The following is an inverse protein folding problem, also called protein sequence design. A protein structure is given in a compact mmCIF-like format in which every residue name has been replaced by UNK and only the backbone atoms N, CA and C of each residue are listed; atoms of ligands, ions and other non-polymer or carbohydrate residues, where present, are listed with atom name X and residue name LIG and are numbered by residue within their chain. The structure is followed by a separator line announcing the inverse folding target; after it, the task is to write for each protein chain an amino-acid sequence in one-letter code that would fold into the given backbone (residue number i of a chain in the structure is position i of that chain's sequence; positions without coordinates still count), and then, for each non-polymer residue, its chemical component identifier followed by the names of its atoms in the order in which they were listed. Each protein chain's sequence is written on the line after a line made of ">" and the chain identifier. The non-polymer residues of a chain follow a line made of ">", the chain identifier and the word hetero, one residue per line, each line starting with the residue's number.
data_IF_924711327894
#
_entry.id   IF_924711327894
#
_cell.length_a   1.000
_cell.length_b   1.000
_cell.length_c   1.000
_cell.angle_alpha   90.00
_cell.angle_beta   90.00
_cell.angle_gamma   90.00
#
_symmetry.space_group_name_H-M   'P 1'
#
loop_
_entity.id
_entity.type
_entity.pdbx_description
1 polymer ?
#
# COMPACT_ATOMS: atom_id res chain seq x y z
N UNK A 1 -30.94 -55.61 16.50
CA UNK A 1 -30.02 -54.73 16.26
C UNK A 1 -28.93 -55.19 17.43
N UNK A 2 -27.46 -56.01 17.33
CA UNK A 2 -26.10 -56.29 17.38
C UNK A 2 -25.83 -55.10 17.93
N UNK A 3 -24.92 -55.38 19.39
CA UNK A 3 -23.96 -54.10 19.72
C UNK A 3 -23.27 -53.73 18.67
N UNK A 4 -22.65 -54.91 17.64
CA UNK A 4 -21.55 -54.85 16.80
C UNK A 4 -21.73 -54.27 15.73
N UNK A 5 -23.43 -54.26 14.94
CA UNK A 5 -24.26 -53.18 13.68
C UNK A 5 -23.60 -52.07 14.07
N UNK A 6 -24.56 -51.51 15.20
CA UNK A 6 -24.70 -49.70 16.20
C UNK A 6 -23.18 -49.78 16.02
N UNK A 7 -22.30 -50.48 16.32
CA UNK A 7 -20.79 -49.57 16.22
C UNK A 7 -20.12 -49.28 14.78
N UNK A 8 -20.21 -50.65 14.03
CA UNK A 8 -19.96 -50.05 12.79
C UNK A 8 -20.68 -48.93 11.91
N UNK A 9 -22.24 -49.26 12.70
CA UNK A 9 -23.07 -48.01 11.40
C UNK A 9 -22.58 -46.62 11.78
N UNK A 10 -21.99 -46.41 13.01
CA UNK A 10 -21.34 -44.95 14.05
C UNK A 10 -20.44 -44.87 13.11
N UNK A 11 -18.96 -45.51 12.99
CA UNK A 11 -18.05 -45.33 12.10
C UNK A 11 -18.00 -45.34 10.73
N UNK A 12 -19.04 -45.25 9.88
CA UNK A 12 -19.88 -45.88 8.98
C UNK A 12 -20.24 -43.88 8.54
N UNK A 13 -20.84 -43.27 9.34
CA UNK A 13 -21.74 -42.45 9.36
C UNK A 13 -21.10 -41.25 9.95
N UNK A 14 -20.03 -41.65 10.64
CA UNK A 14 -18.59 -40.28 10.82
C UNK A 14 -17.69 -40.47 10.01
N UNK A 15 -17.51 -41.48 9.34
CA UNK A 15 -16.59 -41.39 8.08
C UNK A 15 -17.40 -40.39 6.99
N UNK A 16 -18.51 -41.04 6.92
CA UNK A 16 -19.04 -40.08 5.74
C UNK A 16 -19.46 -38.59 6.08
N UNK A 17 -19.36 -38.38 7.22
CA UNK A 17 -19.93 -37.08 7.60
C UNK A 17 -18.74 -36.16 7.78
N UNK A 18 -17.05 -36.64 8.03
CA UNK A 18 -16.14 -36.49 8.00
C UNK A 18 -15.38 -36.03 6.52
N UNK A 19 -15.84 -36.96 5.61
CA UNK A 19 -15.65 -37.22 4.18
C UNK A 19 -16.42 -35.20 3.56
N UNK A 20 -17.75 -35.51 4.05
CA UNK A 20 -18.37 -34.14 3.39
C UNK A 20 -18.09 -33.43 3.84
N UNK A 21 -17.39 -33.14 5.44
CA UNK A 21 -17.14 -31.49 5.71
C UNK A 21 -15.50 -31.40 5.03
N UNK A 22 -14.57 -32.39 4.79
CA UNK A 22 -13.78 -32.19 4.05
C UNK A 22 -13.83 -31.65 2.42
N UNK A 23 -14.77 -32.31 1.56
CA UNK A 23 -15.42 -31.53 0.51
C UNK A 23 -16.11 -30.22 0.35
N UNK A 24 -16.24 -29.55 1.72
CA UNK A 24 -17.16 -27.96 1.44
C UNK A 24 -15.76 -27.61 2.15
N UNK A 25 -14.95 -27.87 2.46
CA UNK A 25 -13.41 -27.29 3.27
C UNK A 25 -12.52 -26.37 1.78
N UNK A 26 -12.58 -27.65 0.56
CA UNK A 26 -12.05 -27.10 -1.02
C UNK A 26 -12.83 -26.90 -1.84
N UNK A 27 -12.91 -25.49 -1.53
CA UNK A 27 -13.50 -24.61 -2.68
C UNK A 27 -11.59 -24.21 -3.33
N UNK A 28 -12.60 -24.88 -4.41
CA UNK A 28 -11.34 -23.74 -5.08
C UNK A 28 -11.11 -22.41 -5.18
N UNK A 29 -10.36 -21.45 -5.00
CA UNK A 29 -10.51 -20.07 -4.94
C UNK A 29 -10.84 -20.00 -6.43
N UNK A 30 -12.23 -19.54 -6.67
CA UNK A 30 -12.45 -19.16 -8.18
C UNK A 30 -11.64 -17.87 -8.56
N UNK A 31 -10.44 -18.20 -9.62
CA UNK A 31 -9.85 -16.90 -10.15
C UNK A 31 -11.00 -16.36 -10.43
N UNK A 32 -10.82 -14.90 -10.26
CA UNK A 32 -12.18 -13.72 -10.72
C UNK A 32 -12.13 -14.08 -12.40
N UNK A 33 -13.27 -14.11 -13.03
CA UNK A 33 -13.49 -14.17 -14.59
C UNK A 33 -13.20 -12.46 -14.74
N UNK A 34 -12.03 -12.16 -15.88
CA UNK A 34 -11.27 -11.37 -16.47
C UNK A 34 -12.88 -10.47 -16.25
N UNK A 35 -12.22 -8.96 -16.55
CA UNK A 35 -13.78 -7.97 -17.11
C UNK A 35 -13.67 -7.46 -18.35
N UNK A 36 -14.82 -8.25 -18.71
CA UNK A 36 -15.00 -8.83 -20.46
C UNK A 36 -14.58 -6.85 -20.94
N UNK A 37 -15.06 -5.88 -20.75
CA UNK A 37 -14.12 -4.22 -20.86
C UNK A 37 -12.82 -4.34 -20.84
N UNK A 38 -12.18 -4.72 -19.94
CA UNK A 38 -10.58 -4.77 -20.01
C UNK A 38 -10.22 -5.38 -21.00
N UNK A 39 -10.40 -6.50 -21.18
CA UNK A 39 -9.99 -7.46 -22.37
C UNK A 39 -9.36 -7.10 -24.01
N UNK A 40 -10.54 -5.96 -24.06
CA UNK A 40 -10.47 -5.38 -25.44
C UNK A 40 -9.28 -4.69 -24.90
N UNK A 41 -8.82 -3.74 -23.73
CA UNK A 41 -7.80 -2.90 -23.82
C UNK A 41 -6.48 -3.64 -23.88
N UNK A 42 -6.23 -5.19 -23.03
CA UNK A 42 -5.47 -5.75 -22.45
C UNK A 42 -4.93 -6.91 -23.69
N UNK A 43 -5.94 -7.00 -25.06
CA UNK A 43 -5.08 -7.00 -26.52
C UNK A 43 -4.22 -6.57 -26.71
N UNK A 44 -3.76 -4.97 -26.61
CA UNK A 44 -2.44 -4.73 -26.71
C UNK A 44 -2.00 -4.74 -25.86
N UNK A 45 -2.31 -3.95 -24.80
CA UNK A 45 -1.78 -3.42 -23.76
C UNK A 45 -0.94 -4.76 -22.46
N UNK A 46 -1.68 -6.07 -22.98
CA UNK A 46 -0.60 -7.11 -22.14
C UNK A 46 0.78 -7.38 -23.36
N UNK A 47 0.97 -6.87 -24.22
CA UNK A 47 2.31 -7.16 -24.90
C UNK A 47 3.33 -6.17 -24.56
N UNK A 48 4.64 -6.74 -23.35
CA UNK A 48 5.41 -6.28 -23.01
C UNK A 48 6.21 -5.06 -23.24
N UNK A 49 6.58 -5.15 -24.85
CA UNK A 49 6.91 -4.29 -25.63
C UNK A 49 6.16 -3.32 -25.85
N UNK A 50 5.24 -3.26 -25.90
CA UNK A 50 4.29 -1.87 -26.22
C UNK A 50 5.00 -0.08 -25.32
N UNK A 51 5.22 0.44 -26.07
CA UNK A 51 5.99 1.77 -25.42
C UNK A 51 4.97 2.84 -25.98
N UNK A 52 4.88 3.83 -25.42
CA UNK A 52 4.53 5.12 -25.67
C UNK A 52 5.16 6.15 -25.27
N UNK A 53 5.52 6.89 -26.78
CA UNK A 53 6.17 7.77 -27.09
C UNK A 53 6.23 9.16 -26.52
N UNK A 54 6.96 10.25 -26.44
CA UNK A 54 6.46 11.54 -25.84
C UNK A 54 6.98 12.61 -26.72
N UNK A 55 6.28 14.22 -26.62
CA UNK A 55 6.83 14.43 -27.33
C UNK A 55 8.12 15.59 -27.01
N UNK A 56 9.14 15.04 -26.02
CA UNK A 56 10.28 15.37 -25.52
C UNK A 56 10.97 13.98 -26.13
N UNK A 57 10.75 12.97 -26.85
CA UNK A 57 11.50 11.97 -27.02
C UNK A 57 11.68 11.18 -26.10
N UNK A 58 11.14 11.19 -24.64
CA UNK A 58 11.10 10.05 -24.06
C UNK A 58 10.06 9.05 -24.16
N UNK A 59 10.03 7.87 -23.66
CA UNK A 59 9.33 6.72 -23.79
C UNK A 59 8.90 6.22 -22.15
N UNK A 60 7.64 5.69 -22.22
CA UNK A 60 7.40 4.89 -21.43
C UNK A 60 6.84 3.18 -21.57
N UNK A 61 6.16 2.29 -21.30
CA UNK A 61 6.47 1.18 -21.17
C UNK A 61 4.48 1.38 -20.95
N UNK A 62 3.99 0.40 -22.15
CA UNK A 62 2.28 1.01 -21.97
C UNK A 62 1.74 -0.23 -21.86
N UNK A 63 2.47 -1.42 -21.53
CA UNK A 63 2.51 -2.80 -20.94
C UNK A 63 1.36 -2.82 -19.35
N UNK A 64 0.49 -3.43 -19.00
CA UNK A 64 -0.31 -3.83 -17.89
C UNK A 64 -0.43 -5.54 -17.98
N UNK A 65 0.28 -6.04 -17.13
CA UNK A 65 -0.19 -7.62 -16.38
C UNK A 65 -1.81 -7.40 -16.02
N UNK A 66 -2.11 -8.23 -16.95
CA UNK A 66 -4.11 -8.46 -16.85
C UNK A 66 -3.99 -9.08 -15.61
N UNK A 67 -3.26 -10.10 -15.17
CA UNK A 67 -3.45 -10.82 -13.69
C UNK A 67 -3.05 -9.73 -12.11
N UNK A 68 -1.91 -9.20 -12.54
CA UNK A 68 -1.72 -8.27 -11.52
C UNK A 68 -2.63 -6.98 -11.31
N UNK A 69 -3.46 -6.68 -12.25
CA UNK A 69 -4.79 -5.95 -12.25
C UNK A 69 -5.62 -5.91 -11.85
N UNK A 70 -6.21 -7.22 -11.57
CA UNK A 70 -7.60 -8.22 -11.32
C UNK A 70 -6.80 -8.86 -9.49
N UNK A 71 -5.58 -8.78 -9.30
CA UNK A 71 -5.23 -9.27 -8.14
C UNK A 71 -5.43 -7.89 -7.57
N UNK A 72 -5.26 -6.51 -8.22
CA UNK A 72 -5.51 -5.51 -7.29
C UNK A 72 -6.75 -5.08 -6.39
N UNK A 73 -6.65 -3.55 -5.79
CA UNK A 73 -7.77 -3.43 -4.73
C UNK A 73 -9.04 -2.85 -6.40
N UNK A 74 -8.94 -2.74 -7.33
CA UNK A 74 -9.40 -1.98 -7.78
C UNK A 74 -10.06 -3.01 -8.63
N UNK A 75 -9.09 -3.87 -9.51
CA UNK A 75 -9.80 -4.87 -10.08
C UNK A 75 -10.32 -5.95 -9.11
N UNK A 76 -10.62 -6.36 -8.35
CA UNK A 76 -11.70 -6.41 -7.47
C UNK A 76 -12.63 -6.25 -7.08
N UNK A 77 -12.54 -4.62 -7.23
CA UNK A 77 -14.06 -4.07 -6.79
C UNK A 77 -14.48 -3.48 -8.65
N UNK A 78 -14.24 -4.87 -9.53
CA UNK A 78 -14.79 -4.88 -11.05
C UNK A 78 -14.39 -3.22 -11.90
N UNK A 79 -13.49 -2.52 -11.42
CA UNK A 79 -13.51 -1.24 -11.95
C UNK A 79 -12.41 -1.52 -13.58
N UNK A 80 -13.06 -0.86 -15.26
CA UNK A 80 -12.71 -0.76 -15.63
C UNK A 80 -11.78 -0.13 -16.28
N UNK A 81 -10.86 -0.46 -17.54
CA UNK A 81 -9.78 0.58 -17.53
C UNK A 81 -10.55 2.24 -17.91
N UNK A 82 -11.39 2.16 -18.67
CA UNK A 82 -12.34 3.41 -18.69
C UNK A 82 -12.60 4.29 -18.05
N UNK A 83 -12.74 3.40 -16.43
CA UNK A 83 -12.92 4.11 -15.66
C UNK A 83 -11.79 4.49 -14.96
N UNK A 84 -10.55 4.75 -15.21
CA UNK A 84 -9.37 5.81 -14.99
C UNK A 84 -8.72 6.45 -16.33
N UNK A 85 -8.95 5.60 -17.33
CA UNK A 85 -8.74 6.29 -18.87
C UNK A 85 -9.76 6.39 -19.53
N UNK A 86 -10.48 7.93 -19.40
CA UNK A 86 -11.71 7.99 -19.75
C UNK A 86 -11.46 8.42 -21.55
N UNK A 87 -10.81 8.95 -21.66
CA UNK A 87 -9.88 9.69 -23.36
C UNK A 87 -9.07 8.58 -24.31
N UNK A 88 -9.30 6.97 -23.35
CA UNK A 88 -8.44 6.23 -24.24
C UNK A 88 -9.21 4.85 -24.29
N UNK A 89 -10.58 4.82 -24.35
CA UNK A 89 -11.86 3.90 -24.52
C UNK A 89 -11.56 3.62 -25.82
N UNK A 90 -11.42 4.37 -27.18
CA UNK A 90 -11.40 3.73 -28.54
C UNK A 90 -9.83 3.88 -29.18
N UNK A 91 -9.85 3.39 -30.21
CA UNK A 91 -8.55 2.91 -31.08
C UNK A 91 -8.71 3.59 -32.17
N UNK A 92 -7.66 4.29 -32.99
CA UNK A 92 -6.85 4.79 -32.00
C UNK A 92 -6.94 5.62 -30.97
N UNK A 93 -5.68 5.88 -30.08
CA UNK A 93 -6.17 6.94 -28.98
C UNK A 93 -6.00 8.41 -30.27
N UNK A 94 -6.42 9.21 -28.73
CA UNK A 94 -5.85 10.54 -28.63
C UNK A 94 -4.63 10.98 -28.93
N UNK A 95 -4.49 11.89 -29.47
CA UNK A 95 -3.04 11.75 -29.76
C UNK A 95 -2.70 12.53 -27.91
N UNK A 96 -1.44 12.37 -27.18
CA UNK A 96 -0.88 12.96 -26.09
C UNK A 96 -0.81 14.20 -25.76
N UNK A 97 -1.32 15.20 -24.96
CA UNK A 97 -1.22 16.46 -24.65
C UNK A 97 0.27 16.59 -23.80
N UNK A 98 0.20 15.42 -22.89
CA UNK A 98 2.09 15.36 -22.20
C UNK A 98 2.69 15.37 -22.68
N UNK A 99 4.34 16.05 -22.19
CA UNK A 99 5.26 16.39 -23.20
C UNK A 99 6.35 15.43 -22.82
N UNK A 100 6.03 14.60 -22.09
CA UNK A 100 7.01 13.44 -21.06
C UNK A 100 6.08 12.38 -20.39
N UNK A 101 6.89 11.67 -19.58
CA UNK A 101 6.23 10.59 -18.36
C UNK A 101 5.56 10.80 -17.56
N UNK A 102 6.27 12.13 -16.83
CA UNK A 102 5.52 12.59 -15.72
C UNK A 102 4.38 13.48 -15.97
N UNK A 103 4.53 14.50 -16.61
CA UNK A 103 3.72 15.35 -17.45
C UNK A 103 2.04 14.33 -17.12
N UNK A 104 2.39 13.09 -17.80
CA UNK A 104 1.12 12.27 -18.34
C UNK A 104 0.58 11.66 -16.99
N UNK A 105 1.69 11.10 -15.92
CA UNK A 105 1.35 11.28 -14.80
C UNK A 105 0.80 12.09 -14.14
N UNK A 106 1.00 13.03 -13.85
CA UNK A 106 0.40 14.43 -13.59
C UNK A 106 -1.08 14.83 -13.51
N UNK A 107 -1.38 14.59 -15.30
CA UNK A 107 -2.55 14.48 -15.99
C UNK A 107 -3.93 13.71 -15.08
N UNK A 108 -3.10 12.74 -15.09
CA UNK A 108 -3.75 11.01 -15.11
C UNK A 108 -4.03 10.90 -13.40
N UNK A 109 -2.82 11.82 -12.53
CA UNK A 109 -3.56 11.69 -11.29
C UNK A 109 -4.78 12.61 -10.58
N UNK A 110 -5.64 13.25 -11.35
CA UNK A 110 -6.53 14.25 -10.94
C UNK A 110 -8.00 12.94 -10.78
N UNK A 111 -7.78 12.02 -11.83
CA UNK A 111 -8.74 10.71 -11.40
C UNK A 111 -8.33 10.10 -10.39
N UNK A 112 -7.70 10.09 -9.82
CA UNK A 112 -7.58 9.86 -8.33
C UNK A 112 -8.33 10.39 -7.42
N UNK A 113 -8.65 11.59 -7.57
CA UNK A 113 -9.17 12.29 -6.79
C UNK A 113 -10.73 12.44 -7.21
N UNK A 114 -11.12 11.83 -8.35
CA UNK A 114 -13.11 11.80 -8.54
C UNK A 114 -13.18 10.63 -7.68
N UNK A 115 -12.56 9.64 -7.25
CA UNK A 115 -13.38 8.53 -6.62
C UNK A 115 -12.48 8.36 -5.05
N UNK A 116 -12.05 8.92 -4.26
CA UNK A 116 -10.80 9.17 -3.23
C UNK A 116 -10.70 10.66 -2.86
N UNK A 117 -12.04 11.42 -2.67
CA UNK A 117 -12.18 12.77 -1.91
C UNK A 117 -11.52 13.34 -0.81
N UNK A 118 -11.75 12.54 0.21
CA UNK A 118 -11.24 12.07 1.57
C UNK A 118 -9.70 12.51 1.73
N UNK A 119 -8.73 11.49 1.12
CA UNK A 119 -7.40 11.38 0.83
C UNK A 119 -6.82 12.43 0.05
N UNK A 120 -7.35 13.12 -1.06
CA UNK A 120 -7.44 14.35 -1.55
C UNK A 120 -7.59 15.33 -0.92
N UNK A 121 -8.87 15.78 0.19
CA UNK A 121 -8.16 16.34 1.12
C UNK A 121 -7.13 16.57 2.47
N UNK A 122 -6.53 15.06 2.40
CA UNK A 122 -5.46 14.89 2.99
C UNK A 122 -4.17 15.38 2.90
N UNK A 123 -3.61 14.98 1.77
CA UNK A 123 -2.69 14.83 1.02
C UNK A 123 -2.54 16.69 0.72
N UNK A 124 -3.42 17.40 0.48
CA UNK A 124 -3.12 18.79 0.66
C UNK A 124 -2.64 19.87 1.48
N UNK A 125 -2.55 19.34 2.28
CA UNK A 125 -1.63 19.58 3.63
C UNK A 125 -0.48 18.79 3.97
N UNK A 126 -0.04 17.84 2.81
CA UNK A 126 1.54 17.05 3.14
C UNK A 126 2.41 18.14 2.08
N UNK A 127 3.45 17.69 2.58
CA UNK A 127 4.89 18.50 2.38
C UNK A 127 5.01 17.85 0.75
N UNK A 128 4.84 16.42 0.70
CA UNK A 128 4.98 16.37 -1.23
C UNK A 128 4.40 16.99 -1.83
N UNK A 129 2.67 17.74 -1.31
CA UNK A 129 1.84 19.07 -1.84
C UNK A 129 2.44 19.90 -1.81
N UNK A 130 2.94 20.56 -0.93
CA UNK A 130 3.89 21.79 -0.82
C UNK A 130 4.67 21.99 -1.59
N UNK A 131 5.50 20.66 -1.86
CA UNK A 131 7.12 20.66 -2.59
C UNK A 131 6.06 20.70 -4.05
N UNK A 132 5.35 20.41 -4.35
CA UNK A 132 4.66 20.20 -5.69
C UNK A 132 4.15 21.86 -6.33
N UNK A 133 3.21 22.64 -5.22
CA UNK A 133 2.84 23.98 -5.34
C UNK A 133 3.62 24.89 -5.37
N UNK A 134 5.33 24.28 -5.12
CA UNK A 134 6.49 25.61 -4.93
C UNK A 134 7.40 24.90 -6.45
N UNK A 135 6.54 23.93 -7.27
CA UNK A 135 7.16 23.54 -8.55
C UNK A 135 8.32 22.85 -8.50
N UNK A 136 8.37 22.04 -7.70
CA UNK A 136 8.76 20.38 -7.63
C UNK A 136 7.97 19.43 -8.19
N UNK A 137 8.11 19.49 -9.66
CA UNK A 137 6.95 18.01 -10.41
C UNK A 137 7.35 16.72 -10.11
N UNK A 138 8.67 16.67 -9.23
CA UNK A 138 9.03 15.40 -8.89
C UNK A 138 8.51 15.05 -7.36
N UNK A 139 7.84 15.92 -6.77
CA UNK A 139 7.26 15.38 -5.59
C UNK A 139 6.41 14.29 -5.86
N UNK A 140 5.78 13.02 -4.70
CA UNK A 140 5.18 11.99 -5.01
C UNK A 140 3.76 12.44 -5.10
N UNK A 141 2.98 11.51 -6.31
CA UNK A 141 1.87 11.53 -6.47
C UNK A 141 1.13 10.24 -5.71
N UNK A 142 -0.36 9.91 -6.05
CA UNK A 142 -1.21 8.97 -5.50
C UNK A 142 -0.24 7.47 -6.02
N UNK A 143 0.02 7.55 -7.19
CA UNK A 143 0.75 6.13 -8.04
C UNK A 143 2.22 5.96 -8.29
N UNK A 144 2.88 6.99 -7.22
CA UNK A 144 4.16 6.90 -6.52
C UNK A 144 4.37 6.07 -5.57
N UNK A 145 3.11 6.04 -4.60
CA UNK A 145 2.95 5.24 -3.57
C UNK A 145 2.24 3.88 -3.82
N UNK A 146 1.07 4.05 -4.18
CA UNK A 146 0.42 2.89 -4.41
C UNK A 146 -0.18 2.04 -5.67
N UNK A 147 1.28 2.66 -6.53
CA UNK A 147 1.01 2.12 -8.10
C UNK A 147 -0.42 2.87 -8.86
N UNK A 148 -0.11 2.27 -9.88
CA UNK A 148 -1.67 2.18 -10.83
C UNK A 148 -2.30 1.15 -11.43
N UNK A 149 -1.67 -0.24 -11.66
CA UNK A 149 -2.58 -0.59 -11.85
C UNK A 149 -2.21 -2.25 -10.96
N UNK A 150 -1.35 -2.35 -9.86
CA UNK A 150 -1.10 -3.38 -9.04
C UNK A 150 -1.26 -3.37 -7.31
N UNK A 151 -2.45 -1.90 -7.32
CA UNK A 151 -2.67 -0.81 -6.42
C UNK A 151 -3.01 -2.34 -5.33
N UNK A 152 -2.42 -2.10 -4.26
CA UNK A 152 -2.56 -3.45 -2.77
C UNK A 152 -3.62 -2.50 -1.78
N UNK A 153 -3.78 -3.83 -0.94
CA UNK A 153 -4.63 -3.28 0.18
C UNK A 153 -3.75 -2.83 0.94
N UNK A 154 -4.00 -1.82 2.51
CA UNK A 154 -3.28 -1.15 3.18
C UNK A 154 -2.56 -2.06 3.82
N UNK A 155 -3.19 -3.89 4.40
CA UNK A 155 -2.87 -4.53 5.48
C UNK A 155 -1.75 -5.23 4.80
N UNK A 156 -1.89 -5.61 3.04
CA UNK A 156 -0.60 -5.87 2.68
C UNK A 156 0.55 -5.33 2.20
N UNK A 157 0.49 -3.95 2.01
CA UNK A 157 1.49 -2.69 1.97
C UNK A 157 2.32 -2.55 2.95
N UNK A 158 1.98 -2.94 4.45
CA UNK A 158 2.57 -2.64 5.46
C UNK A 158 4.29 -2.76 5.42
N UNK A 159 4.94 -3.87 4.88
CA UNK A 159 6.11 -4.51 4.87
C UNK A 159 6.55 -3.83 3.49
N UNK A 160 6.28 -3.21 2.83
CA UNK A 160 6.70 -2.81 1.55
C UNK A 160 6.57 -0.81 1.76
N UNK A 161 5.92 -0.79 2.54
CA UNK A 161 5.55 1.04 2.89
C UNK A 161 7.41 1.63 2.75
N UNK A 162 8.20 1.18 3.63
CA UNK A 162 9.48 1.37 3.88
C UNK A 162 10.42 1.29 2.64
N UNK A 163 10.13 0.66 1.63
CA UNK A 163 10.93 0.52 0.37
C UNK A 163 9.90 1.51 -0.95
N UNK A 164 9.17 1.37 -0.78
CA UNK A 164 8.67 2.89 -1.71
C UNK A 164 8.56 3.72 -1.13
N UNK A 165 9.16 4.37 -0.11
CA UNK A 165 9.30 5.55 0.47
C UNK A 165 10.98 5.59 -0.15
N UNK A 166 12.00 4.64 -0.05
CA UNK A 166 13.26 4.14 -0.50
C UNK A 166 13.49 4.74 -2.25
N UNK A 167 12.28 4.86 -2.88
CA UNK A 167 13.01 5.13 -4.56
C UNK A 167 13.40 6.87 -4.44
N UNK A 168 12.85 7.59 -3.53
CA UNK A 168 13.33 9.21 -3.70
C UNK A 168 13.97 9.11 -1.64
N UNK A 169 13.50 8.70 -1.24
CA UNK A 169 13.87 9.09 0.16
C UNK A 169 15.20 7.98 0.33
N UNK A 170 15.78 7.70 -0.49
CA UNK A 170 17.22 6.37 -0.06
C UNK A 170 18.08 6.29 0.86
N UNK A 171 18.54 7.66 1.35
CA UNK A 171 19.83 8.05 2.23
C UNK A 171 18.72 7.75 3.64
N UNK A 172 17.62 8.37 3.67
CA UNK A 172 16.63 7.97 4.89
C UNK A 172 16.42 6.66 5.08
N UNK A 173 16.16 6.01 4.33
CA UNK A 173 15.55 4.81 4.15
C UNK A 173 16.94 3.56 4.78
N UNK A 174 18.10 4.25 4.51
CA UNK A 174 19.15 2.97 4.55
C UNK A 174 19.52 3.66 6.25
N UNK A 175 19.66 5.04 6.59
CA UNK A 175 19.53 4.82 8.26
C UNK A 175 18.36 4.23 8.98
N UNK A 176 16.85 4.17 8.21
CA UNK A 176 15.99 3.52 8.81
C UNK A 176 16.66 2.07 9.00
N UNK A 177 16.50 1.40 7.81
CA UNK A 177 17.40 -0.11 7.86
C UNK A 177 18.01 -0.35 8.84
N UNK A 178 18.62 0.60 9.39
CA UNK A 178 20.05 -0.08 10.14
C UNK A 178 19.33 0.10 11.63
N UNK A 179 18.38 1.08 11.43
CA UNK A 179 17.82 1.11 13.26
C UNK A 179 17.19 -0.25 13.75
N UNK A 180 17.13 -0.35 15.05
CA UNK A 180 16.21 -1.53 15.76
C UNK A 180 15.19 -1.85 15.25
N UNK A 181 14.48 -0.63 14.95
CA UNK A 181 12.96 -0.89 14.02
C UNK A 181 13.12 -1.53 12.52
N UNK A 182 14.09 -0.88 12.29
CA UNK A 182 14.07 -1.39 10.93
C UNK A 182 14.41 -2.63 10.11
N UNK A 183 15.80 -2.70 11.12
CA UNK A 183 16.21 -4.22 11.35
C UNK A 183 15.18 -5.61 11.62
N UNK A 184 14.42 -5.00 12.48
CA UNK A 184 13.29 -6.12 13.50
C UNK A 184 12.37 -6.19 12.06
N UNK A 185 12.01 -5.11 11.03
CA UNK A 185 10.70 -5.05 10.29
C UNK A 185 11.52 -6.24 8.93
N UNK A 186 13.07 -5.90 8.67
CA UNK A 186 13.18 -6.52 7.19
C UNK A 186 14.03 -7.61 7.17
N UNK A 187 14.27 -8.22 8.42
CA UNK A 187 15.33 -9.69 8.83
C UNK A 187 14.11 -10.41 9.45
N UNK A 188 13.15 -9.77 10.74
CA UNK A 188 12.38 -10.79 11.46
C UNK A 188 11.21 -11.09 11.14
N UNK A 189 10.76 -9.87 9.75
CA UNK A 189 9.05 -9.65 9.17
C UNK A 189 8.34 -9.12 10.58
N UNK A 190 8.99 -8.36 11.32
CA UNK A 190 8.64 -8.37 12.66
C UNK A 190 7.06 -6.80 12.07
N UNK A 191 5.93 -6.77 12.51
CA UNK A 191 4.73 -5.70 11.47
C UNK A 191 4.37 -5.10 12.93
N UNK A 192 5.01 -5.35 14.41
CA UNK A 192 4.60 -4.42 15.29
C UNK A 192 5.32 -3.12 15.41
N UNK A 193 6.90 -3.21 14.38
CA UNK A 193 7.88 -1.79 14.42
C UNK A 193 7.06 -1.22 13.66
N UNK A 194 7.25 0.70 13.77
CA UNK A 194 6.60 1.47 13.11
C UNK A 194 7.54 1.55 11.69
N UNK A 195 6.90 1.85 10.87
CA UNK A 195 7.48 2.41 9.61
C UNK A 195 7.61 3.94 9.37
N UNK A 196 7.60 4.44 8.07
CA UNK A 196 8.20 5.70 7.98
C UNK A 196 6.60 6.36 7.95
N UNK A 197 5.33 5.65 7.97
CA UNK A 197 3.92 6.57 7.88
C UNK A 197 3.65 6.25 9.40
N UNK A 198 3.86 5.70 10.14
CA UNK A 198 3.78 5.42 11.62
C UNK A 198 4.36 6.97 11.95
N UNK A 199 5.51 7.64 11.65
CA UNK A 199 5.94 8.54 12.12
C UNK A 199 5.33 9.91 11.44
N UNK A 200 5.23 9.74 10.21
CA UNK A 200 5.10 11.08 9.59
C UNK A 200 3.56 11.23 9.05
N UNK A 201 2.92 10.21 9.28
CA UNK A 201 0.98 10.15 8.64
C UNK A 201 1.32 9.53 7.38
N UNK A 202 0.13 9.42 7.44
CA UNK A 202 -0.34 8.23 5.73
C UNK A 202 0.06 9.14 4.22
N UNK A 203 -1.32 10.21 4.65
CA UNK A 203 -1.52 11.26 3.65
C UNK A 203 -1.15 12.53 3.87
N UNK A 204 -0.83 13.12 5.04
CA UNK A 204 -0.45 14.74 5.61
C UNK A 204 0.72 14.32 5.63
N UNK A 205 2.06 13.55 5.59
CA UNK A 205 3.42 13.60 5.42
C UNK A 205 4.69 14.38 5.93
N UNK A 206 4.01 14.74 7.45
CA UNK A 206 4.29 15.49 8.35
C UNK A 206 5.78 15.93 7.81
N UNK A 207 6.00 17.19 7.68
CA UNK A 207 7.47 18.01 7.93
C UNK A 207 8.62 17.78 9.60
N UNK A 208 9.21 16.74 9.30
CA UNK A 208 10.56 16.54 10.33
C UNK A 208 11.29 17.79 11.10
N UNK A 209 11.54 18.80 10.31
CA UNK A 209 11.93 19.80 10.11
C UNK A 209 11.08 21.01 11.11
N UNK A 210 9.99 21.00 11.31
CA UNK A 210 8.78 21.50 12.15
C UNK A 210 8.93 21.96 13.22
N UNK A 211 9.02 22.47 13.99
CA UNK A 211 9.02 22.68 15.75
C UNK A 211 7.70 21.69 15.88
N UNK A 212 7.06 21.81 15.12
CA UNK A 212 5.55 21.34 15.92
C UNK A 212 5.43 19.54 15.80
N UNK A 213 6.26 19.29 14.43
CA UNK A 213 6.62 17.77 14.45
C UNK A 213 7.51 17.64 15.67
N UNK A 214 8.55 18.25 16.04
CA UNK A 214 9.56 17.86 17.08
C UNK A 214 9.02 18.08 18.74
N UNK A 215 7.69 18.91 18.72
CA UNK A 215 7.07 18.88 19.95
C UNK A 215 5.87 17.58 19.92
N UNK A 216 5.86 16.88 19.14
CA UNK A 216 4.83 16.01 18.73
C UNK A 216 5.58 14.65 18.83
N UNK A 217 6.98 14.35 18.38
CA UNK A 217 7.58 13.65 18.61
C UNK A 217 7.55 12.27 19.77
N UNK A 218 7.90 12.78 21.46
CA UNK A 218 7.51 12.14 22.26
C UNK A 218 6.07 11.19 22.47
N UNK A 219 5.05 12.00 22.12
CA UNK A 219 4.00 11.20 21.67
C UNK A 219 3.71 10.06 20.98
N UNK A 220 4.56 10.66 19.62
CA UNK A 220 4.44 9.66 18.54
C UNK A 220 5.18 8.42 18.99
N UNK A 221 6.40 8.60 19.74
CA UNK A 221 7.17 7.34 20.45
C UNK A 221 6.43 6.23 21.31
N UNK A 222 5.66 7.43 22.46
CA UNK A 222 4.78 6.64 23.16
C UNK A 222 3.91 5.96 22.81
N UNK A 223 3.26 6.39 21.89
CA UNK A 223 2.43 5.34 21.50
C UNK A 223 1.87 3.81 21.46
N UNK A 224 3.37 3.54 21.00
CA UNK A 224 3.93 2.31 21.34
C UNK A 224 4.84 2.27 22.82
N UNK A 225 5.62 2.70 22.70
CA UNK A 225 6.65 2.90 23.95
C UNK A 225 5.68 2.73 25.72
N UNK A 226 4.92 3.37 25.63
CA UNK A 226 3.85 3.50 26.79
C UNK A 226 2.89 2.45 26.40
N UNK A 227 2.47 1.68 25.73
CA UNK A 227 1.93 0.70 25.74
C UNK A 227 1.97 -0.69 25.89
N UNK A 228 2.08 -1.03 27.26
CA UNK A 228 2.40 -2.00 28.32
C UNK A 228 1.82 -3.84 27.46
N UNK A 229 1.36 -3.76 27.00
CA UNK A 229 0.58 -5.34 26.00
C UNK A 229 1.17 -5.35 25.15
N UNK A 230 1.99 -4.31 24.32
CA UNK A 230 3.24 -5.18 23.46
C UNK A 230 4.38 -4.55 23.98
N UNK A 231 5.21 -3.69 24.48
CA UNK A 231 6.25 -3.85 25.52
C UNK A 231 6.74 -5.00 26.56
N UNK A 232 5.10 -5.40 26.63
CA UNK A 232 5.91 -6.94 27.12
C UNK A 232 6.59 -7.80 26.87
N UNK A 233 5.99 -7.85 25.34
CA UNK A 233 6.38 -8.98 24.31
C UNK A 233 7.92 -8.84 23.80
N UNK A 234 8.30 -7.68 24.20
CA UNK A 234 9.65 -7.46 23.59
C UNK A 234 10.62 -7.32 24.99
N UNK A 235 10.20 -7.77 25.82
CA UNK A 235 10.72 -7.34 27.45
C UNK A 235 11.23 -6.13 27.65
N UNK A 236 10.67 -4.91 27.15
CA UNK A 236 10.88 -3.60 27.30
C UNK A 236 10.01 -3.12 28.34
N UNK A 237 10.63 -2.12 29.15
CA UNK A 237 9.48 -1.94 30.41
C UNK A 237 9.09 -0.42 29.13
N UNK A 238 8.27 -0.09 29.98
CA UNK A 238 7.63 1.17 29.91
C UNK A 238 7.69 2.42 30.63
N UNK A 239 8.82 2.34 31.43
CA UNK A 239 9.27 3.31 32.28
C UNK A 239 10.08 3.85 31.65
N UNK A 240 10.67 3.68 30.60
CA UNK A 240 11.61 4.20 29.52
C UNK A 240 11.10 5.33 28.94
N UNK A 241 9.53 5.54 28.96
CA UNK A 241 9.08 6.60 28.24
C UNK A 241 8.96 7.33 29.31
N UNK A 242 8.32 7.01 30.49
CA UNK A 242 8.26 8.40 31.71
C UNK A 242 9.57 8.95 32.06
N UNK A 243 10.81 7.99 31.93
CA UNK A 243 11.79 8.83 32.01
C UNK A 243 11.95 9.63 31.39
N UNK A 244 12.29 9.61 29.46
CA UNK A 244 12.17 10.26 28.74
C UNK A 244 11.94 11.83 29.09
N UNK A 245 10.57 11.47 29.30
CA UNK A 245 9.15 12.95 29.43
C UNK A 245 10.12 13.77 30.90
N UNK A 246 10.39 12.95 31.87
CA UNK A 246 10.86 13.83 33.15
C UNK A 246 11.87 13.93 33.04
N UNK A 247 12.81 13.48 32.03
CA UNK A 247 14.53 14.09 32.20
C UNK A 247 14.36 15.46 31.41
N UNK A 248 15.53 16.09 31.40
CA UNK A 248 15.86 17.34 30.63
C UNK A 248 15.18 17.58 29.32
N UNK A 249 15.93 16.82 28.16
CA UNK A 249 15.07 16.21 27.08
C UNK A 249 13.50 16.24 27.09
N UNK A 250 12.93 15.61 27.88
CA UNK A 250 11.08 15.86 27.80
C UNK A 250 10.74 17.16 28.08
N UNK A 251 11.45 17.76 29.26
CA UNK A 251 10.78 18.71 30.10
C UNK A 251 11.27 19.85 29.27
N UNK A 252 12.11 19.97 28.04
CA UNK A 252 12.23 21.07 27.20
C UNK A 252 11.65 21.60 26.07
N UNK A 253 10.50 20.20 25.82
CA UNK A 253 9.71 20.16 24.34
C UNK A 253 8.26 20.42 25.22
N UNK A 254 7.95 20.26 26.76
CA UNK A 254 6.91 20.79 26.69
C UNK A 254 7.11 22.29 27.22
#
# INVERSE_FOLDING_TARGET
>A
MSRKQTLFLHIVLTGVLTCLLCLIVFQPVSAQEPIEENEQCLTCHSNPDIEVEFADGSSRYGHVSGSGYNASVHGQEEMTCGGCHPDHQEYPHPELTATNSRAYTLELNETCLECHPDQAERVQDSNHARAMAEGNTDAALCVDCHGAHNTKSISEARVEIAATCRQCHATIYDEYNSSIHGEALSTEDNTDVPTCVDCHGVHTMDDPHTAQFRLQSPSLCGECHADEALMSQYDISTDVFDTYVADFHGTTVT
#
